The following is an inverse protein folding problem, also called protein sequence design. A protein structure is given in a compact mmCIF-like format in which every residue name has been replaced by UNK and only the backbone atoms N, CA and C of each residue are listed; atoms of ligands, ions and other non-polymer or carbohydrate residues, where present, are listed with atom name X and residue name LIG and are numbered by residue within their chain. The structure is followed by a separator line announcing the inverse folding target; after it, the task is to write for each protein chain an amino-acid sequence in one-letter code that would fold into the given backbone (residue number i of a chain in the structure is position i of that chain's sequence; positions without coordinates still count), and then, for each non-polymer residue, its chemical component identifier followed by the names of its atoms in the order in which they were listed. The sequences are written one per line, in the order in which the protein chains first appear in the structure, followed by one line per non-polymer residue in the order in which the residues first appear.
data_IF_164984252250
#
_entry.id   IF_164984252250
#
_cell.length_a   1.000
_cell.length_b   1.000
_cell.length_c   1.000
_cell.angle_alpha   90.00
_cell.angle_beta   90.00
_cell.angle_gamma   90.00
#
_symmetry.space_group_name_H-M   'P 1'
#
loop_
_entity.id
_entity.type
_entity.pdbx_description
1 polymer ?
#
# COMPACT_ATOMS: atom_id res chain seq x y z
N UNK A 1 -28.77 0.17 7.84
CA UNK A 1 -26.86 -0.25 8.12
C UNK A 1 -27.00 -0.60 6.78
N UNK A 2 -25.34 0.90 6.50
CA UNK A 2 -25.08 0.44 5.02
C UNK A 2 -24.47 -1.17 4.68
N UNK A 3 -24.72 -1.26 4.01
CA UNK A 3 -23.83 -2.75 3.52
C UNK A 3 -22.68 -3.08 3.77
N UNK A 4 -21.63 -3.62 4.22
CA UNK A 4 -20.36 -3.43 4.65
C UNK A 4 -19.63 -3.49 3.44
N UNK A 5 -20.00 -4.00 2.37
CA UNK A 5 -19.25 -3.87 0.66
C UNK A 5 -19.64 -2.84 0.01
N UNK A 6 -20.62 -1.98 0.66
CA UNK A 6 -21.25 -0.56 -0.36
C UNK A 6 -19.90 0.18 -0.59
N UNK A 7 -18.93 0.48 0.43
CA UNK A 7 -17.47 1.80 0.42
C UNK A 7 -16.79 0.84 -0.65
N UNK A 8 -16.48 -0.65 -0.78
CA UNK A 8 -15.68 -1.05 -1.96
C UNK A 8 -16.26 -0.86 -3.26
N UNK A 9 -17.74 -1.08 -3.54
CA UNK A 9 -18.02 -0.85 -5.10
C UNK A 9 -17.43 0.83 -5.21
N UNK A 10 -17.81 1.36 -4.24
CA UNK A 10 -17.97 3.18 -4.34
C UNK A 10 -16.48 3.42 -4.90
N UNK A 11 -15.31 2.65 -4.48
CA UNK A 11 -14.25 2.82 -4.73
C UNK A 11 -13.62 2.33 -6.43
N UNK A 12 -13.91 1.18 -5.97
CA UNK A 12 -13.94 0.66 -7.46
C UNK A 12 -14.10 1.77 -8.58
N UNK A 13 -15.86 2.07 -8.43
CA UNK A 13 -16.20 2.80 -9.75
C UNK A 13 -15.48 4.44 -9.53
N UNK A 14 -14.88 4.71 -8.78
CA UNK A 14 -13.73 6.01 -8.60
C UNK A 14 -12.74 5.91 -9.29
N UNK A 15 -12.33 4.84 -8.95
CA UNK A 15 -10.70 4.24 -9.70
C UNK A 15 -11.50 4.50 -11.04
N UNK A 16 -11.90 3.68 -11.67
CA UNK A 16 -12.55 3.44 -13.57
C UNK A 16 -12.77 4.90 -13.92
N UNK A 17 -13.42 5.79 -12.89
CA UNK A 17 -13.94 7.24 -13.64
C UNK A 17 -12.42 8.21 -13.25
N UNK A 18 -11.73 7.81 -12.68
CA UNK A 18 -10.35 8.61 -12.56
C UNK A 18 -9.54 8.07 -14.00
N UNK A 19 -9.61 6.91 -14.21
CA UNK A 19 -8.92 6.29 -15.25
C UNK A 19 -9.46 6.96 -16.56
N UNK A 20 -11.21 6.82 -16.74
CA UNK A 20 -11.40 7.54 -17.93
C UNK A 20 -11.47 9.14 -18.23
N UNK A 21 -11.10 9.61 -16.88
CA UNK A 21 -10.83 11.07 -17.12
C UNK A 21 -9.56 11.61 -17.67
N UNK A 22 -8.93 10.37 -17.78
CA UNK A 22 -7.18 10.29 -17.70
C UNK A 22 -6.27 10.45 -17.46
N UNK A 23 -6.36 10.07 -16.02
CA UNK A 23 -5.29 10.52 -14.83
C UNK A 23 -4.57 9.54 -14.81
N UNK A 24 -3.11 10.06 -14.91
CA UNK A 24 -1.92 9.00 -14.67
C UNK A 24 -1.79 7.84 -13.68
N UNK A 25 -2.14 8.27 -12.49
CA UNK A 25 -2.01 7.58 -11.41
C UNK A 25 -2.97 7.47 -10.48
N UNK A 26 -3.35 6.51 -10.04
CA UNK A 26 -4.60 6.70 -8.53
C UNK A 26 -3.51 5.92 -7.16
N UNK A 27 -4.08 6.71 -6.40
CA UNK A 27 -3.72 6.84 -4.82
C UNK A 27 -4.89 6.38 -4.41
N UNK A 28 -5.18 5.18 -3.63
CA UNK A 28 -6.30 4.69 -2.32
C UNK A 28 -5.71 4.76 -0.99
N UNK A 29 -5.85 5.82 -0.02
CA UNK A 29 -5.81 5.92 0.86
C UNK A 29 -6.87 4.92 1.54
N UNK A 30 -6.29 3.72 2.26
CA UNK A 30 -7.35 2.70 2.58
C UNK A 30 -6.91 2.27 4.37
N UNK A 31 -6.51 3.18 4.96
CA UNK A 31 -5.41 3.37 6.55
C UNK A 31 -6.86 2.94 7.34
N UNK A 32 -8.26 2.85 7.09
CA UNK A 32 -9.18 1.97 8.10
C UNK A 32 -9.74 1.01 7.15
N UNK A 33 -9.67 -0.12 6.43
CA UNK A 33 -10.11 -0.96 5.12
C UNK A 33 -9.96 -2.07 5.58
N UNK A 34 -8.10 -2.08 5.87
CA UNK A 34 -7.19 -3.42 6.02
C UNK A 34 -7.85 -3.89 7.15
N UNK A 35 -8.52 -5.50 7.73
CA UNK A 35 -8.59 -5.89 8.93
C UNK A 35 -10.08 -5.91 8.94
N UNK A 36 -10.77 -4.81 8.58
CA UNK A 36 -12.54 -4.74 8.85
C UNK A 36 -13.73 -5.23 7.60
N UNK A 37 -12.75 -4.99 6.48
CA UNK A 37 -13.48 -5.44 5.45
C UNK A 37 -12.81 -5.95 4.72
N UNK A 38 -13.13 -7.38 3.38
CA UNK A 38 -12.24 -8.32 3.24
C UNK A 38 -12.08 -7.65 1.60
N UNK A 39 -10.81 -7.32 1.19
CA UNK A 39 -10.41 -6.42 0.37
C UNK A 39 -9.06 -7.13 -0.83
N UNK A 40 -9.54 -6.74 -2.14
CA UNK A 40 -8.42 -7.68 -2.94
C UNK A 40 -7.92 -6.26 -3.75
N UNK A 41 -6.57 -5.63 -3.22
CA UNK A 41 -6.27 -5.08 -4.11
C UNK A 41 -5.59 -4.64 -5.55
N UNK A 42 -5.67 -6.26 -6.05
CA UNK A 42 -5.68 -6.41 -7.32
C UNK A 42 -6.73 -5.87 -8.07
N UNK A 43 -7.90 -6.22 -7.47
CA UNK A 43 -9.29 -6.18 -8.43
C UNK A 43 -9.70 -4.54 -8.16
N UNK A 44 -9.30 -3.52 -7.30
CA UNK A 44 -9.42 -1.98 -7.45
C UNK A 44 -8.90 -1.56 -8.91
N UNK A 45 -7.67 -2.01 -9.43
CA UNK A 45 -6.78 -1.65 -10.14
C UNK A 45 -6.24 -0.22 -10.20
N UNK A 46 -5.57 0.12 -8.75
CA UNK A 46 -4.79 1.52 -8.63
C UNK A 46 -3.70 1.20 -8.50
N UNK A 47 -2.71 2.29 -8.61
CA UNK A 47 -1.30 1.86 -8.73
C UNK A 47 -0.59 2.13 -7.41
N UNK A 48 -1.33 2.71 -6.27
CA UNK A 48 -0.80 3.00 -4.95
C UNK A 48 -2.02 2.59 -4.22
N UNK A 49 -1.56 1.53 -3.37
CA UNK A 49 -2.64 1.37 -2.06
C UNK A 49 -1.85 1.36 -0.70
N UNK A 50 -2.20 2.32 0.17
CA UNK A 50 -1.98 1.94 1.91
C UNK A 50 -2.90 2.04 2.35
N UNK A 51 -2.74 1.33 3.70
CA UNK A 51 -3.35 0.81 4.96
C UNK A 51 -2.46 0.79 6.31
N UNK A 52 -3.10 0.84 7.55
CA UNK A 52 -2.71 1.13 8.85
C UNK A 52 -2.77 -0.73 9.48
N UNK A 53 -2.01 -1.45 9.32
CA UNK A 53 -2.14 -2.29 9.98
C UNK A 53 -2.11 -2.75 12.01
N UNK A 54 -1.95 -1.26 12.56
CA UNK A 54 -2.10 -0.92 13.93
C UNK A 54 -3.69 -0.70 14.28
N UNK A 55 -4.51 -0.78 13.70
CA UNK A 55 -5.69 -0.62 13.76
C UNK A 55 -6.71 -2.45 13.82
N UNK A 56 -7.27 -2.74 12.74
CA UNK A 56 -7.96 -3.69 12.62
C UNK A 56 -7.25 -4.75 12.52
N UNK A 57 -6.34 -5.06 11.89
CA UNK A 57 -5.28 -6.12 11.86
C UNK A 57 -4.50 -6.47 13.42
N UNK A 58 -4.51 -5.76 14.18
CA UNK A 58 -3.76 -5.70 15.67
C UNK A 58 -2.46 -5.61 15.82
N UNK A 59 -1.77 -5.68 14.56
CA UNK A 59 -0.33 -5.17 14.67
C UNK A 59 -0.03 -4.20 15.52
N UNK A 60 1.80 -4.06 15.31
CA UNK A 60 2.20 -3.38 16.99
C UNK A 60 1.96 -1.77 16.16
N UNK A 61 1.93 -0.49 17.14
CA UNK A 61 1.71 0.82 17.01
C UNK A 61 2.59 1.09 15.62
N UNK A 62 2.64 1.67 14.87
CA UNK A 62 3.30 2.59 14.19
C UNK A 62 4.02 1.52 12.33
N UNK A 63 3.49 0.62 12.35
CA UNK A 63 3.25 -0.53 11.35
C UNK A 63 1.90 -0.21 10.06
N UNK A 64 2.13 -0.10 8.94
CA UNK A 64 1.34 0.49 7.96
C UNK A 64 2.02 -0.37 6.62
N UNK A 65 1.32 -0.30 5.68
CA UNK A 65 1.98 -1.05 4.28
C UNK A 65 1.83 -0.42 2.88
N UNK A 66 2.19 0.10 1.85
CA UNK A 66 2.31 0.40 1.00
C UNK A 66 2.58 -0.54 -0.67
N UNK A 67 1.51 -0.82 -1.25
CA UNK A 67 1.31 -1.59 -1.66
C UNK A 67 1.76 -0.77 -3.40
N UNK A 68 2.39 -1.15 -4.41
CA UNK A 68 2.91 -0.35 -5.25
C UNK A 68 2.45 -1.81 -7.13
N UNK A 69 1.46 -0.65 -7.79
CA UNK A 69 1.56 -1.35 -9.08
C UNK A 69 2.62 -2.41 -9.37
N UNK A 70 3.09 -2.64 -10.30
CA UNK A 70 4.48 -3.49 -10.79
C UNK A 70 4.97 -2.46 -11.95
N UNK A 71 4.24 -1.56 -12.56
CA UNK A 71 4.67 -0.84 -14.13
C UNK A 71 4.94 0.57 -13.42
N UNK A 72 3.89 0.91 -11.99
CA UNK A 72 4.26 2.22 -11.27
C UNK A 72 5.53 1.77 -10.58
N UNK A 73 6.13 1.09 -10.04
CA UNK A 73 7.44 0.86 -9.34
C UNK A 73 8.73 1.33 -10.44
N UNK A 74 8.16 1.10 -11.85
CA UNK A 74 9.00 1.73 -12.45
C UNK A 74 9.27 3.25 -12.75
N UNK A 75 8.78 3.92 -12.30
CA UNK A 75 8.25 5.53 -12.89
C UNK A 75 9.04 6.34 -11.56
N UNK A 76 10.15 5.69 -11.80
CA UNK A 76 10.78 6.52 -10.30
C UNK A 76 10.54 6.98 -9.15
N UNK A 77 9.74 6.28 -8.48
CA UNK A 77 9.20 5.77 -7.02
C UNK A 77 10.31 5.66 -6.47
N UNK A 78 10.83 6.44 -4.97
CA UNK A 78 11.65 5.86 -4.00
C UNK A 78 11.23 6.73 -2.69
N UNK A 79 11.53 5.93 -2.19
CA UNK A 79 12.02 5.85 -0.63
C UNK A 79 12.46 7.51 0.07
N UNK A 80 11.86 8.13 0.45
CA UNK A 80 11.93 9.88 0.71
C UNK A 80 13.09 9.86 1.44
N UNK A 81 13.62 8.32 2.42
CA UNK A 81 14.35 8.26 2.96
C UNK A 81 15.49 7.17 2.73
N UNK A 82 16.47 7.79 1.47
CA UNK A 82 17.28 6.45 0.89
C UNK A 82 17.97 5.41 2.20
N UNK A 83 18.13 4.17 2.07
CA UNK A 83 18.77 3.05 2.43
C UNK A 83 20.00 3.47 1.36
N UNK A 84 21.18 2.51 2.08
CA UNK A 84 22.37 2.23 0.86
C UNK A 84 22.01 1.19 -0.11
N UNK A 85 20.84 0.60 -0.28
CA UNK A 85 20.18 0.08 -1.32
C UNK A 85 19.36 0.33 -2.17
N UNK A 86 19.32 1.95 -2.59
CA UNK A 86 18.77 2.92 -3.37
C UNK A 86 18.98 1.96 -5.04
N UNK A 87 17.96 2.25 -5.51
CA UNK A 87 17.59 1.70 -6.76
C UNK A 87 17.97 0.05 -7.36
N UNK A 88 17.68 -0.54 -5.84
CA UNK A 88 17.79 -2.12 -6.42
C UNK A 88 16.59 -2.52 -6.21
N UNK A 89 15.27 -2.28 -4.65
CA UNK A 89 14.40 -2.55 -5.28
C UNK A 89 13.58 -1.66 -4.27
N UNK A 90 12.02 -1.55 -4.33
CA UNK A 90 11.56 -0.25 -3.28
C UNK A 90 11.59 -0.83 -2.02
N UNK A 91 11.38 -2.00 -1.85
CA UNK A 91 11.63 -2.44 -0.44
C UNK A 91 13.10 -2.64 -0.06
N UNK A 92 13.67 -3.16 -0.70
CA UNK A 92 15.44 -2.69 0.07
C UNK A 92 15.74 -1.20 0.00
N UNK A 93 15.36 -0.40 -0.60
CA UNK A 93 15.61 1.11 -0.75
C UNK A 93 14.81 1.37 0.44
N UNK A 94 13.49 1.06 0.76
CA UNK A 94 12.93 1.73 2.39
C UNK A 94 13.25 1.06 3.37
N UNK A 95 13.95 0.16 3.36
CA UNK A 95 14.63 -1.04 4.61
C UNK A 95 15.11 -0.06 6.29
N UNK A 96 16.41 0.69 5.37
CA UNK A 96 17.17 0.94 6.55
C UNK A 96 16.85 2.97 6.37
N UNK A 97 15.98 3.26 7.47
CA UNK A 97 15.17 4.92 7.49
C UNK A 97 16.26 5.19 8.98
N UNK A 98 17.59 4.54 9.39
CA UNK A 98 18.11 5.14 10.31
C UNK A 98 17.45 4.54 11.81
N UNK A 99 16.89 5.69 12.41
CA UNK A 99 15.68 5.62 13.87
C UNK A 99 15.24 5.32 13.89
N UNK A 100 14.60 4.04 13.01
CA UNK A 100 13.10 3.41 13.24
C UNK A 100 12.79 2.17 14.52
N UNK A 101 11.93 2.25 14.88
CA UNK A 101 11.52 1.14 15.51
C UNK A 101 11.34 -0.13 15.09
N UNK A 102 12.19 -0.80 15.34
CA UNK A 102 12.77 -2.38 14.76
C UNK A 102 11.66 -3.47 15.25
N UNK A 103 10.93 -3.14 16.74
CA UNK A 103 10.33 -4.25 17.40
C UNK A 103 8.99 -4.68 16.35
N UNK A 104 8.53 -3.66 15.33
CA UNK A 104 7.17 -4.15 14.61
C UNK A 104 7.54 -4.55 13.04
N UNK A 105 8.83 -4.71 13.19
CA UNK A 105 9.22 -4.85 11.64
C UNK A 105 8.66 -6.69 11.62
N UNK A 106 8.10 -6.92 10.46
CA UNK A 106 7.82 -8.09 10.59
C UNK A 106 9.21 -8.49 9.66
N UNK A 107 9.23 -10.01 10.42
CA UNK A 107 10.73 -10.68 9.56
C UNK A 107 10.57 -10.69 8.38
N UNK A 108 11.63 -10.32 7.68
CA UNK A 108 11.66 -10.94 5.86
C UNK A 108 11.76 -12.30 5.78
N UNK A 109 10.50 -12.75 4.76
CA UNK A 109 10.21 -13.52 4.53
C UNK A 109 10.59 -13.47 2.94
N UNK A 110 11.73 -13.90 2.39
CA UNK A 110 12.26 -13.89 1.10
C UNK A 110 11.02 -14.29 -0.03
N UNK A 111 9.84 -13.05 -0.42
CA UNK A 111 8.70 -13.60 -1.56
C UNK A 111 9.35 -13.21 -2.52
N UNK A 112 10.52 -14.04 -3.31
CA UNK A 112 10.76 -14.54 -4.36
C UNK A 112 9.69 -16.03 -4.66
N UNK A 113 8.07 -15.39 -5.54
CA UNK A 113 8.09 -16.08 -6.35
C UNK A 113 7.10 -15.05 -7.31
#
# INVERSE_FOLDING_TARGET
MRSPYLPLVTVKELTITCMEEGMDQVFVDAAYAMGSVEIHVKDIGVDFYTSNLHKWIFCLPFVAILYSWKSTVSSGLHHPMVSNEYGIRLTMASAWIGTRDYEGQPRRHSLTT
#
